data_IF_306364007395
#
_entry.id   IF_306364007395
#
_cell.length_a   1.000
_cell.length_b   1.000
_cell.length_c   1.000
_cell.angle_alpha   90.00
_cell.angle_beta   90.00
_cell.angle_gamma   90.00
#
_symmetry.space_group_name_H-M   'P 1'
#
loop_
_entity.id
_entity.type
_entity.pdbx_description
1 polymer ?
#
# COMPACT_ATOMS: atom_id res chain seq x y z
N UNK A 1 -39.79 23.73 49.00
CA UNK A 1 -40.11 23.50 47.21
C UNK A 1 -38.84 22.38 47.04
N UNK A 2 -39.06 21.00 47.22
CA UNK A 2 -40.17 19.81 46.60
C UNK A 2 -39.60 19.52 45.72
N UNK A 3 -39.12 18.52 45.21
CA UNK A 3 -39.25 17.10 46.14
C UNK A 3 -38.32 15.90 45.98
N UNK A 4 -38.45 14.93 46.79
CA UNK A 4 -37.78 13.66 46.71
C UNK A 4 -38.95 12.71 46.05
N UNK A 5 -38.14 11.20 45.23
CA UNK A 5 -38.64 10.04 45.20
C UNK A 5 -37.47 9.36 44.78
N UNK A 6 -37.69 8.49 45.96
CA UNK A 6 -37.07 6.95 46.21
C UNK A 6 -37.89 6.50 46.23
N UNK A 7 -38.21 4.96 45.17
CA UNK A 7 -38.92 3.85 45.26
C UNK A 7 -38.06 2.58 45.76
N UNK A 8 -38.39 2.40 46.89
CA UNK A 8 -38.37 0.85 47.36
C UNK A 8 -39.30 0.23 47.43
N UNK A 9 -39.56 -1.39 47.73
CA UNK A 9 -40.42 -2.22 47.91
C UNK A 9 -39.96 -3.54 47.18
N UNK A 10 -40.19 -4.81 47.09
CA UNK A 10 -40.58 -5.38 48.91
C UNK A 10 -41.21 -6.67 48.49
N UNK A 11 -40.02 -8.20 49.44
CA UNK A 11 -40.79 -9.36 49.25
C UNK A 11 -41.00 -10.54 48.19
N UNK A 12 -41.06 -11.49 48.63
CA UNK A 12 -40.99 -12.17 49.53
C UNK A 12 -41.21 -13.88 49.69
N UNK A 13 -39.92 -14.64 50.10
CA UNK A 13 -40.54 -16.11 50.62
C UNK A 13 -41.01 -16.65 49.88
N UNK A 14 -40.69 -18.09 49.53
CA UNK A 14 -41.33 -19.44 50.36
C UNK A 14 -40.46 -20.97 50.15
N UNK A 15 -40.55 -21.31 51.35
CA UNK A 15 -39.57 -22.44 51.71
C UNK A 15 -40.46 -23.74 51.30
N UNK A 16 -40.52 -24.60 50.91
CA UNK A 16 -41.16 -25.98 51.11
C UNK A 16 -40.51 -27.24 51.24
N UNK A 17 -39.96 -27.78 52.56
CA UNK A 17 -40.05 -29.25 52.70
C UNK A 17 -41.15 -30.07 52.19
N UNK A 18 -40.59 -31.14 51.38
CA UNK A 18 -40.02 -32.31 52.54
C UNK A 18 -41.02 -33.47 51.75
N UNK A 19 -40.78 -34.63 51.40
CA UNK A 19 -41.74 -35.84 52.09
C UNK A 19 -40.47 -36.68 51.19
N UNK A 20 -40.33 -37.80 52.24
CA UNK A 20 -39.73 -39.47 52.10
C UNK A 20 -41.06 -40.70 52.50
N UNK A 21 -40.50 -41.53 51.60
CA UNK A 21 -41.89 -42.69 51.72
C UNK A 21 -41.54 -43.84 51.21
N UNK A 22 -40.37 -44.54 52.03
CA UNK A 22 -40.36 -46.10 51.53
C UNK A 22 -41.04 -47.25 50.15
N UNK A 23 -39.98 -48.57 50.20
CA UNK A 23 -39.94 -49.24 49.23
C UNK A 23 -40.78 -50.37 48.79
N UNK A 24 -40.54 -50.93 47.60
CA UNK A 24 -40.71 -52.38 47.61
C UNK A 24 -40.50 -52.58 46.18
N UNK A 25 -39.92 -53.59 45.90
CA UNK A 25 -40.36 -55.26 44.93
C UNK A 25 -40.68 -54.97 43.50
N UNK A 26 -39.41 -55.44 43.14
CA UNK A 26 -39.79 -56.53 41.79
C UNK A 26 -40.64 -56.22 40.62
N UNK A 27 -39.86 -56.23 39.30
CA UNK A 27 -39.95 -56.61 38.77
C UNK A 27 -39.35 -56.71 36.90
N UNK A 28 -39.19 -58.27 36.76
CA UNK A 28 -38.08 -58.58 35.67
C UNK A 28 -38.53 -58.01 34.61
N UNK A 29 -37.13 -58.11 33.35
CA UNK A 29 -36.97 -58.16 31.91
C UNK A 29 -37.77 -57.20 31.30
N UNK A 30 -37.42 -56.36 30.97
CA UNK A 30 -37.55 -55.26 30.09
C UNK A 30 -36.16 -54.85 29.05
N UNK A 31 -36.35 -55.67 27.78
CA UNK A 31 -35.66 -55.70 26.60
C UNK A 31 -35.02 -54.72 26.41
N UNK A 32 -33.46 -54.40 26.20
CA UNK A 32 -33.15 -53.12 26.07
C UNK A 32 -33.55 -52.57 24.25
N UNK A 33 -34.62 -51.72 24.62
CA UNK A 33 -34.99 -51.04 23.43
C UNK A 33 -33.97 -49.97 22.80
N UNK A 34 -33.79 -49.83 21.36
CA UNK A 34 -32.40 -49.29 20.76
C UNK A 34 -33.27 -47.69 20.82
N UNK A 35 -32.42 -46.92 21.53
CA UNK A 35 -32.99 -45.48 21.62
C UNK A 35 -32.48 -44.82 20.48
N UNK A 36 -33.80 -44.07 20.28
CA UNK A 36 -33.70 -43.42 18.98
C UNK A 36 -33.06 -42.25 19.10
N UNK A 37 -32.24 -41.57 18.36
CA UNK A 37 -30.99 -40.85 18.24
C UNK A 37 -31.02 -39.98 18.98
N UNK A 38 -30.61 -39.54 20.43
CA UNK A 38 -30.60 -38.06 21.22
C UNK A 38 -30.10 -37.47 20.18
N UNK A 39 -30.87 -36.05 20.56
CA UNK A 39 -30.81 -34.43 19.72
C UNK A 39 -28.87 -34.29 20.24
N UNK A 40 -28.45 -33.64 19.54
CA UNK A 40 -26.80 -33.41 19.71
C UNK A 40 -27.09 -32.27 20.55
N UNK A 41 -26.59 -31.75 21.90
CA UNK A 41 -26.42 -30.87 22.74
C UNK A 41 -26.25 -29.63 21.91
N UNK A 42 -26.27 -28.46 22.42
CA UNK A 42 -25.77 -27.08 21.92
C UNK A 42 -24.34 -27.44 21.60
N UNK A 43 -23.75 -27.42 20.18
CA UNK A 43 -22.14 -27.30 19.91
C UNK A 43 -21.43 -28.57 20.10
N UNK A 44 -21.89 -29.43 20.31
CA UNK A 44 -21.34 -31.04 19.16
C UNK A 44 -21.48 -31.23 18.05
N UNK A 45 -20.60 -31.07 17.09
CA UNK A 45 -21.04 -31.75 16.12
C UNK A 45 -20.39 -33.18 15.98
N UNK A 46 -21.80 -34.08 15.88
CA UNK A 46 -21.05 -35.05 15.64
C UNK A 46 -21.18 -36.03 14.56
N UNK A 47 -20.26 -35.96 13.83
CA UNK A 47 -20.04 -36.78 12.15
C UNK A 47 -19.83 -38.43 12.37
N UNK A 48 -21.09 -38.88 11.29
CA UNK A 48 -21.43 -39.93 11.37
C UNK A 48 -20.53 -40.32 10.20
N UNK A 49 -19.88 -41.14 10.41
CA UNK A 49 -18.43 -41.53 9.28
C UNK A 49 -18.64 -42.50 8.75
N UNK A 50 -20.11 -43.13 8.68
CA UNK A 50 -20.52 -44.72 8.52
C UNK A 50 -20.73 -44.19 6.58
N UNK A 51 -21.27 -43.21 6.75
CA UNK A 51 -21.60 -42.95 5.28
C UNK A 51 -20.63 -42.55 4.22
N UNK A 52 -19.76 -41.97 4.42
CA UNK A 52 -18.57 -41.59 3.80
C UNK A 52 -17.52 -42.87 3.64
N UNK A 53 -17.62 -43.48 4.27
CA UNK A 53 -17.29 -45.31 4.48
C UNK A 53 -17.39 -45.97 3.56
N UNK A 54 -18.87 -46.08 3.40
CA UNK A 54 -19.96 -46.47 2.39
C UNK A 54 -19.45 -46.11 1.01
N UNK A 55 -19.38 -44.60 0.80
CA UNK A 55 -19.28 -44.40 -0.45
C UNK A 55 -17.51 -44.87 -0.97
N UNK A 56 -16.73 -44.81 0.14
CA UNK A 56 -15.59 -45.36 -0.01
C UNK A 56 -15.43 -46.40 -0.88
N UNK A 57 -16.12 -47.50 0.00
CA UNK A 57 -15.63 -48.99 -0.49
C UNK A 57 -16.83 -49.16 -1.84
N UNK A 58 -17.68 -48.22 -2.36
CA UNK A 58 -18.52 -47.94 -3.54
C UNK A 58 -17.33 -47.86 -4.35
N UNK A 59 -16.57 -46.28 -4.26
CA UNK A 59 -15.86 -46.06 -5.43
C UNK A 59 -14.66 -47.05 -5.31
N UNK A 60 -14.32 -48.03 -4.23
CA UNK A 60 -13.07 -48.84 -4.68
C UNK A 60 -13.63 -49.86 -5.36
N UNK A 61 -15.11 -50.22 -5.19
CA UNK A 61 -15.57 -51.35 -6.20
C UNK A 61 -15.52 -50.97 -7.71
N UNK A 62 -15.74 -50.06 -7.93
CA UNK A 62 -15.13 -49.04 -9.20
C UNK A 62 -14.39 -49.12 -10.00
N UNK A 63 -13.47 -48.73 -9.43
CA UNK A 63 -11.62 -48.69 -9.92
C UNK A 63 -11.41 -50.37 -10.01
N UNK A 64 -12.27 -50.89 -9.64
CA UNK A 64 -11.20 -52.08 -9.57
C UNK A 64 -12.28 -52.97 -10.83
N UNK A 65 -13.53 -52.45 -11.31
CA UNK A 65 -14.41 -52.75 -12.60
C UNK A 65 -13.71 -51.97 -13.67
N UNK A 66 -12.34 -51.16 -13.67
CA UNK A 66 -12.05 -50.11 -14.81
C UNK A 66 -11.05 -50.92 -15.65
N UNK A 67 -10.49 -52.00 -15.08
CA UNK A 67 -10.25 -52.72 -16.61
C UNK A 67 -10.47 -53.36 -17.32
N UNK A 68 -11.45 -52.27 -18.38
CA UNK A 68 -12.69 -52.88 -19.43
C UNK A 68 -11.76 -52.09 -20.66
N UNK A 69 -11.67 -52.85 -21.53
CA UNK A 69 -10.80 -53.47 -23.24
C UNK A 69 -12.00 -53.08 -23.58
N UNK A 70 -12.96 -51.51 -24.43
CA UNK A 70 -13.88 -51.18 -25.33
C UNK A 70 -12.93 -51.48 -26.68
N UNK A 71 -13.26 -52.87 -26.95
CA UNK A 71 -13.32 -52.78 -28.93
C UNK A 71 -14.03 -53.19 -29.06
N UNK A 72 -15.65 -53.30 -29.16
CA UNK A 72 -17.01 -54.07 -29.42
C UNK A 72 -17.96 -52.41 -29.34
N UNK A 73 -18.73 -52.29 -29.97
CA UNK A 73 -19.73 -51.40 -29.82
C UNK A 73 -20.82 -51.31 -28.59
N UNK A 74 -20.64 -52.58 -28.40
CA UNK A 74 -21.62 -53.00 -27.12
C UNK A 74 -20.93 -52.56 -25.44
N UNK A 75 -19.44 -52.60 -25.85
CA UNK A 75 -18.37 -52.50 -24.76
C UNK A 75 -18.43 -51.25 -24.80
N UNK A 76 -18.87 -50.11 -25.56
CA UNK A 76 -18.62 -48.53 -25.68
C UNK A 76 -19.87 -48.47 -24.97
N UNK A 77 -20.89 -48.80 -25.42
CA UNK A 77 -22.17 -48.34 -24.68
C UNK A 77 -21.89 -49.01 -23.23
N UNK A 78 -21.46 -50.13 -22.62
CA UNK A 78 -21.67 -50.56 -21.55
C UNK A 78 -20.81 -49.45 -20.85
N UNK A 79 -19.88 -49.01 -21.26
CA UNK A 79 -18.48 -48.11 -20.55
C UNK A 79 -19.06 -46.90 -20.48
N UNK A 80 -20.06 -46.41 -21.82
CA UNK A 80 -20.57 -45.18 -22.00
C UNK A 80 -21.72 -45.05 -20.19
N UNK A 81 -22.51 -46.43 -19.73
CA UNK A 81 -22.72 -46.37 -18.81
C UNK A 81 -22.51 -46.22 -17.06
N UNK A 82 -20.90 -46.97 -17.67
CA UNK A 82 -20.04 -47.13 -15.97
C UNK A 82 -19.79 -45.50 -15.83
N UNK A 83 -19.45 -45.16 -16.69
CA UNK A 83 -19.26 -43.49 -16.97
C UNK A 83 -20.05 -42.96 -16.24
N UNK A 84 -21.16 -42.25 -16.48
CA UNK A 84 -22.19 -42.25 -16.42
C UNK A 84 -22.83 -42.53 -14.49
N UNK A 85 -22.65 -44.08 -13.86
CA UNK A 85 -22.96 -44.41 -12.69
C UNK A 85 -21.44 -43.83 -11.94
N UNK A 86 -20.30 -44.12 -12.64
CA UNK A 86 -18.77 -43.41 -11.80
C UNK A 86 -19.11 -41.73 -11.22
N UNK A 87 -19.51 -41.26 -12.50
CA UNK A 87 -20.20 -39.62 -12.62
C UNK A 87 -21.02 -39.40 -11.25
N UNK A 88 -22.46 -40.38 -11.12
CA UNK A 88 -23.21 -39.94 -10.12
C UNK A 88 -22.84 -40.03 -8.74
N UNK A 89 -21.68 -41.25 -8.77
CA UNK A 89 -21.26 -41.65 -7.55
C UNK A 89 -20.65 -40.06 -7.47
N UNK A 90 -19.11 -40.03 -8.04
CA UNK A 90 -18.70 -38.50 -7.78
C UNK A 90 -19.30 -37.51 -6.98
N UNK A 91 -20.47 -37.44 -7.47
CA UNK A 91 -21.82 -35.93 -7.21
C UNK A 91 -22.14 -36.25 -5.94
N UNK A 92 -22.36 -37.68 -5.34
CA UNK A 92 -23.13 -38.71 -4.16
C UNK A 92 -21.65 -37.92 -3.16
N UNK A 93 -20.72 -38.39 -3.24
CA UNK A 93 -19.51 -38.04 -2.41
C UNK A 93 -18.97 -36.46 -2.10
N UNK A 94 -19.33 -35.57 -3.45
CA UNK A 94 -19.48 -34.23 -3.37
C UNK A 94 -20.46 -33.60 -2.29
N UNK A 95 -21.75 -34.13 -2.67
CA UNK A 95 -22.57 -33.63 -1.71
C UNK A 95 -22.55 -33.98 -0.62
N UNK A 96 -21.77 -35.08 -0.09
CA UNK A 96 -21.79 -35.69 1.49
C UNK A 96 -20.62 -34.70 1.74
N UNK A 97 -19.60 -34.06 1.41
CA UNK A 97 -18.52 -33.32 1.55
C UNK A 97 -18.71 -31.92 1.47
N UNK A 98 -20.03 -31.05 0.66
CA UNK A 98 -20.44 -30.41 1.02
C UNK A 98 -21.52 -30.05 2.10
N UNK A 99 -22.58 -31.08 2.52
CA UNK A 99 -23.27 -30.99 3.32
C UNK A 99 -23.00 -31.15 4.58
N UNK A 100 -21.09 -31.46 4.62
CA UNK A 100 -20.23 -31.55 6.01
C UNK A 100 -19.70 -30.01 6.10
N UNK A 101 -19.21 -29.54 5.54
CA UNK A 101 -18.73 -28.28 5.09
C UNK A 101 -19.55 -27.05 5.07
N UNK A 102 -20.98 -27.07 4.75
CA UNK A 102 -21.46 -26.10 4.71
C UNK A 102 -21.96 -25.55 6.02
N UNK A 103 -22.01 -26.05 7.54
CA UNK A 103 -22.33 -25.16 8.59
C UNK A 103 -21.27 -24.95 9.32
N UNK A 104 -20.09 -25.51 8.75
CA UNK A 104 -18.54 -25.25 8.92
C UNK A 104 -18.05 -23.68 8.27
N UNK A 105 -18.65 -23.68 7.33
CA UNK A 105 -18.10 -22.74 6.18
C UNK A 105 -19.25 -21.64 6.86
N UNK A 106 -20.81 -21.84 7.20
CA UNK A 106 -21.45 -20.54 7.85
C UNK A 106 -20.98 -20.25 9.07
N UNK A 107 -20.58 -21.08 10.04
CA UNK A 107 -20.14 -20.89 10.94
C UNK A 107 -18.58 -19.66 11.13
N UNK A 108 -17.62 -20.12 9.98
CA UNK A 108 -16.54 -19.53 9.91
C UNK A 108 -17.10 -17.83 9.32
N UNK A 109 -17.78 -17.76 8.18
CA UNK A 109 -18.42 -16.36 7.94
C UNK A 109 -19.18 -15.65 8.91
N UNK A 110 -19.91 -16.38 9.83
CA UNK A 110 -20.32 -15.51 11.04
C UNK A 110 -19.23 -15.21 12.12
N UNK A 111 -18.37 -15.89 12.08
CA UNK A 111 -17.07 -15.36 13.13
C UNK A 111 -16.22 -14.20 12.31
N UNK A 112 -15.96 -14.64 11.21
CA UNK A 112 -15.69 -13.05 10.20
C UNK A 112 -16.42 -12.21 9.97
N UNK A 113 -17.88 -12.49 10.15
CA UNK A 113 -18.75 -10.85 10.43
C UNK A 113 -18.42 -10.20 11.58
N UNK A 114 -18.37 -10.96 12.49
CA UNK A 114 -18.37 -10.55 13.77
C UNK A 114 -16.91 -10.09 14.23
N UNK A 115 -15.71 -10.26 13.87
CA UNK A 115 -14.55 -9.64 13.84
C UNK A 115 -14.85 -8.09 12.91
N UNK A 116 -15.32 -8.11 11.29
CA UNK A 116 -15.38 -7.30 10.75
C UNK A 116 -15.41 -5.90 10.96
N UNK A 117 -16.13 -5.47 11.66
CA UNK A 117 -16.52 -4.33 12.10
C UNK A 117 -14.96 -3.52 13.44
N UNK A 118 -14.91 -4.94 14.46
CA UNK A 118 -13.85 -4.04 15.34
C UNK A 118 -12.50 -3.98 14.17
N UNK A 119 -12.32 -4.66 13.37
CA UNK A 119 -11.24 -4.67 12.49
C UNK A 119 -11.17 -3.29 11.59
N UNK A 120 -12.56 -3.03 10.60
CA UNK A 120 -12.35 -1.50 10.21
C UNK A 120 -12.58 -0.47 11.12
N UNK A 121 -13.04 -0.34 12.64
CA UNK A 121 -13.08 0.48 13.54
C UNK A 121 -10.92 0.70 14.16
N UNK A 122 -10.20 -0.67 13.74
CA UNK A 122 -8.85 -0.40 14.60
C UNK A 122 -8.38 -0.02 13.54
N UNK A 123 -8.82 -0.43 11.96
CA UNK A 123 -7.74 0.76 10.49
C UNK A 123 -8.19 1.64 10.41
N UNK A 124 -9.24 2.34 10.79
CA UNK A 124 -9.65 3.60 10.68
C UNK A 124 -9.35 4.74 11.51
N UNK A 125 -8.84 4.11 13.29
CA UNK A 125 -7.96 4.50 14.34
C UNK A 125 -6.94 4.61 13.90
N UNK A 126 -5.97 3.62 13.39
CA UNK A 126 -4.82 3.34 12.61
C UNK A 126 -4.40 4.53 11.83
N UNK A 127 -5.30 4.19 10.38
CA UNK A 127 -5.57 5.52 9.74
C UNK A 127 -5.32 6.82 10.32
N UNK A 128 -6.45 7.47 10.81
CA UNK A 128 -6.56 8.49 11.44
C UNK A 128 -5.22 8.93 12.16
N UNK A 129 -4.89 7.87 13.06
CA UNK A 129 -3.80 8.53 13.84
C UNK A 129 -2.00 8.39 12.85
N UNK A 130 -2.34 7.84 11.97
CA UNK A 130 -1.19 8.11 10.43
C UNK A 130 -1.12 9.10 10.30
N UNK A 131 -2.30 10.08 9.45
CA UNK A 131 -2.73 10.92 9.10
C UNK A 131 -2.31 11.96 9.62
N UNK A 132 -2.85 12.49 11.32
CA UNK A 132 -2.31 13.14 12.52
C UNK A 132 -1.04 13.29 12.33
N UNK A 133 -0.23 12.27 12.78
CA UNK A 133 1.50 12.13 12.33
C UNK A 133 2.18 12.50 12.00
N UNK A 134 1.60 11.97 10.47
CA UNK A 134 2.35 12.55 9.26
C UNK A 134 2.11 14.64 9.23
N UNK A 135 0.85 14.96 9.19
CA UNK A 135 0.31 16.09 9.42
C UNK A 135 1.10 16.86 10.37
N UNK A 136 1.91 16.31 11.68
CA UNK A 136 2.34 17.09 12.37
C UNK A 136 4.13 17.13 12.15
N UNK A 137 4.44 16.23 11.43
CA UNK A 137 5.75 16.13 10.90
C UNK A 137 6.34 16.68 9.89
N UNK A 138 4.86 16.80 9.38
CA UNK A 138 5.16 17.92 7.79
C UNK A 138 4.86 19.29 8.22
N UNK A 139 4.10 19.84 9.07
CA UNK A 139 4.03 21.06 9.46
C UNK A 139 5.35 21.75 10.53
N UNK A 140 5.61 20.61 11.10
CA UNK A 140 7.19 20.88 12.08
C UNK A 140 8.12 20.92 10.92
N UNK A 141 8.73 20.09 9.85
CA UNK A 141 9.46 20.27 8.82
C UNK A 141 9.45 22.01 7.97
N UNK A 142 7.91 22.16 8.05
CA UNK A 142 7.82 23.27 7.41
C UNK A 142 8.42 24.96 7.67
N UNK A 143 8.12 24.50 9.39
CA UNK A 143 8.31 25.26 10.61
C UNK A 143 9.43 25.82 10.32
N UNK A 144 10.24 24.63 10.05
CA UNK A 144 11.93 24.43 10.76
C UNK A 144 12.77 25.06 9.07
N UNK A 145 11.82 25.03 8.23
CA UNK A 145 12.15 25.21 6.48
C UNK A 145 12.12 26.72 6.85
N UNK A 146 10.50 27.32 7.07
CA UNK A 146 10.46 28.54 6.98
C UNK A 146 11.88 29.43 8.02
N UNK A 147 11.91 29.16 9.22
CA UNK A 147 12.95 29.15 10.14
C UNK A 147 13.99 29.42 9.20
N UNK A 148 14.67 28.84 8.74
CA UNK A 148 16.08 28.40 8.24
C UNK A 148 15.91 29.25 6.94
N UNK A 149 14.86 29.47 6.10
CA UNK A 149 15.06 30.39 4.92
C UNK A 149 14.53 31.89 5.66
N UNK A 150 14.20 32.08 6.29
CA UNK A 150 13.82 33.69 6.78
C UNK A 150 15.84 33.78 7.71
N UNK A 151 16.19 32.95 8.62
CA UNK A 151 17.40 33.07 8.78
C UNK A 151 18.53 33.54 7.55
N UNK A 152 18.39 32.36 6.21
CA UNK A 152 19.36 32.15 5.01
C UNK A 152 18.78 34.00 4.36
N UNK A 153 17.49 34.59 4.43
CA UNK A 153 17.35 35.66 3.86
C UNK A 153 18.25 36.62 4.36
N UNK A 154 17.85 37.28 5.78
CA UNK A 154 18.82 38.17 6.98
C UNK A 154 19.78 38.10 6.56
N UNK A 155 20.90 36.43 6.57
CA UNK A 155 22.07 36.78 6.48
C UNK A 155 22.60 37.07 4.80
N UNK A 156 21.87 37.22 4.30
CA UNK A 156 21.60 37.36 2.20
C UNK A 156 22.16 38.94 2.73
N UNK A 157 20.79 39.38 3.26
CA UNK A 157 20.45 40.85 3.51
C UNK A 157 21.54 41.81 3.76
N UNK A 158 22.43 41.32 5.33
CA UNK A 158 23.17 41.61 5.94
C UNK A 158 24.75 41.56 5.64
N UNK A 159 24.95 40.39 4.35
CA UNK A 159 25.85 40.19 3.45
C UNK A 159 26.03 41.58 2.45
N UNK A 160 25.07 41.61 1.75
CA UNK A 160 24.74 42.69 0.88
C UNK A 160 24.91 43.87 0.93
N UNK A 161 24.26 44.12 2.50
CA UNK A 161 24.60 45.40 2.69
C UNK A 161 25.78 45.83 2.98
N UNK A 162 26.70 45.00 3.61
CA UNK A 162 28.52 44.98 4.04
C UNK A 162 29.00 45.01 2.73
N UNK A 163 28.72 43.96 2.11
CA UNK A 163 29.71 44.35 0.37
C UNK A 163 29.42 45.75 -0.14
N UNK A 164 28.17 45.95 -0.07
CA UNK A 164 27.38 48.19 -0.59
C UNK A 164 28.52 48.36 0.07
N UNK A 165 28.92 48.69 1.45
CA UNK A 165 29.28 49.18 2.19
C UNK A 165 31.15 49.35 1.73
N UNK A 166 31.35 47.91 1.70
CA UNK A 166 32.72 47.67 0.85
C UNK A 166 32.96 48.23 0.18
N UNK A 167 32.13 47.78 -1.34
CA UNK A 167 32.19 48.41 -2.61
C UNK A 167 32.64 50.18 -2.97
N UNK A 168 31.80 50.87 -1.81
CA UNK A 168 31.77 52.02 -1.79
C UNK A 168 33.19 52.62 -1.18
N UNK A 169 33.51 51.90 0.38
CA UNK A 169 34.86 52.30 -0.21
C UNK A 169 35.99 52.43 -0.75
N UNK A 170 35.91 50.78 -1.32
CA UNK A 170 36.72 50.63 -2.67
C UNK A 170 36.61 51.96 -3.44
N UNK A 171 35.75 52.25 -4.17
CA UNK A 171 35.72 53.34 -5.36
C UNK A 171 36.07 54.38 -4.81
N UNK A 172 36.04 55.01 -3.46
CA UNK A 172 36.38 56.25 -2.84
C UNK A 172 37.77 56.48 -2.78
N UNK A 173 38.30 54.83 -2.17
CA UNK A 173 40.03 54.73 -2.09
C UNK A 173 40.50 54.75 -3.65
N UNK A 174 39.63 53.82 -4.35
CA UNK A 174 40.39 53.95 -6.07
C UNK A 174 40.48 55.90 -6.49
N UNK A 175 39.28 56.25 -6.27
CA UNK A 175 39.27 57.48 -6.83
C UNK A 175 40.31 58.50 -6.11
N UNK A 176 40.86 58.47 -4.61
CA UNK A 176 41.73 58.87 -4.25
C UNK A 176 42.75 58.71 -4.75
N UNK A 177 43.44 57.47 -5.14
CA UNK A 177 44.57 57.01 -5.79
C UNK A 177 44.92 57.80 -7.13
N UNK A 178 43.73 57.79 -7.95
CA UNK A 178 43.78 57.96 -9.42
C UNK A 178 43.90 59.19 -9.24
N UNK A 179 43.47 60.27 -7.99
CA UNK A 179 43.35 61.82 -7.87
C UNK A 179 44.87 61.88 -7.41
N UNK A 180 45.59 61.01 -6.50
CA UNK A 180 46.65 60.99 -6.07
C UNK A 180 47.85 60.82 -7.36
N UNK A 181 47.77 60.10 -7.92
CA UNK A 181 48.97 59.50 -9.31
C UNK A 181 48.47 60.57 -10.51
N UNK A 182 47.74 61.65 -10.87
CA UNK A 182 47.84 62.55 -11.50
C UNK A 182 48.37 63.90 -10.52
N UNK A 183 48.13 64.08 -8.89
CA UNK A 183 48.74 64.83 -8.71
C UNK A 183 50.33 65.16 -8.71
N UNK A 184 50.99 63.78 -8.43
CA UNK A 184 52.22 63.22 -8.52
C UNK A 184 52.72 63.44 -10.02
N UNK A 185 52.19 63.03 -10.79
CA UNK A 185 52.20 63.34 -12.35
C UNK A 185 52.79 64.75 -12.50
N UNK A 186 52.12 65.80 -12.19
CA UNK A 186 51.69 67.46 -12.65
C UNK A 186 52.88 67.57 -11.15
N UNK A 187 53.37 67.09 -10.19
CA UNK A 187 54.44 67.52 -9.54
C UNK A 187 55.94 67.35 -10.18
N UNK A 188 55.92 65.93 -10.71
CA UNK A 188 56.99 65.39 -11.67
C UNK A 188 57.15 66.24 -12.72
N UNK A 189 56.25 67.18 -13.71
CA UNK A 189 56.02 67.49 -14.65
C UNK A 189 56.84 69.39 -14.17
N UNK A 190 55.94 69.55 -13.30
CA UNK A 190 56.50 70.87 -12.53
C UNK A 190 58.00 71.19 -12.21
N UNK A 191 58.32 69.62 -11.61
CA UNK A 191 60.17 69.66 -11.09
C UNK A 191 60.85 69.46 -12.42
N UNK A 192 60.29 68.76 -13.63
CA UNK A 192 60.97 69.10 -14.78
C UNK A 192 61.05 70.28 -15.25
N UNK A 193 60.17 71.48 -15.03
CA UNK A 193 60.51 72.79 -16.04
C UNK A 193 60.98 73.69 -14.66
N UNK A 194 61.38 73.06 -13.53
CA UNK A 194 62.30 73.75 -12.38
C UNK A 194 61.41 74.68 -11.38
N UNK A 195 60.21 74.58 -11.70
CA UNK A 195 59.35 75.66 -10.77
C UNK A 195 58.99 74.48 -9.35
N UNK A 196 60.19 74.80 -8.40
CA UNK A 196 60.22 73.89 -7.29
C UNK A 196 58.71 74.38 -6.35
N UNK A 197 58.35 75.39 -6.35
CA UNK A 197 57.14 75.62 -5.72
C UNK A 197 56.22 75.36 -6.02
N UNK A 198 55.50 74.92 -7.21
CA UNK A 198 54.60 74.13 -7.74
C UNK A 198 54.55 73.09 -7.84
N UNK A 199 55.89 72.22 -7.87
CA UNK A 199 56.62 70.69 -7.48
C UNK A 199 56.07 70.48 -5.96
N UNK A 200 56.39 71.41 -4.98
CA UNK A 200 56.18 71.10 -3.58
C UNK A 200 54.57 71.64 -3.32
N UNK A 201 53.86 72.07 -4.10
CA UNK A 201 52.31 71.87 -3.84
C UNK A 201 52.02 70.53 -4.02
N UNK A 202 52.32 70.05 -5.34
CA UNK A 202 51.04 69.14 -6.02
C UNK A 202 51.77 67.89 -5.09
N UNK A 203 53.02 68.19 -4.83
CA UNK A 203 53.74 66.70 -4.08
C UNK A 203 52.99 66.64 -2.54
N UNK A 204 52.90 67.81 -1.77
CA UNK A 204 51.79 67.87 -0.66
C UNK A 204 49.97 67.55 -0.69
N UNK A 205 49.75 67.79 -1.96
CA UNK A 205 48.63 67.52 -2.46
C UNK A 205 48.18 65.96 -2.88
N UNK A 206 49.48 65.16 -3.47
CA UNK A 206 49.35 63.98 -3.84
C UNK A 206 49.39 62.94 -2.38
N UNK A 207 50.39 63.51 -1.55
CA UNK A 207 50.53 62.89 -0.35
C UNK A 207 48.84 63.17 0.55
N UNK A 208 48.31 64.38 0.35
CA UNK A 208 47.40 64.11 1.33
C UNK A 208 45.93 63.04 0.56
N UNK A 209 46.11 63.28 -0.77
CA UNK A 209 45.11 62.21 -2.02
C UNK A 209 45.77 60.52 -1.04
N UNK A 210 47.21 60.33 -1.25
CA UNK A 210 47.26 58.98 -0.90
C UNK A 210 46.85 58.21 0.50
N UNK A 211 46.98 59.72 1.53
CA UNK A 211 46.26 59.28 2.54
C UNK A 211 45.52 59.17 2.94
N UNK A 212 44.14 59.83 2.20
CA UNK A 212 43.14 59.50 2.24
C UNK A 212 42.63 57.91 1.72
N UNK A 213 43.09 57.55 0.40
CA UNK A 213 43.01 56.66 -0.30
C UNK A 213 43.41 55.44 0.72
N UNK A 214 44.92 55.57 1.19
CA UNK A 214 45.10 54.32 2.41
C UNK A 214 43.89 54.06 3.62
N UNK A 215 44.20 55.62 4.28
CA UNK A 215 42.70 55.42 5.32
C UNK A 215 41.38 54.77 4.68
N UNK A 216 40.46 54.72 3.46
CA UNK A 216 39.65 54.19 2.53
C UNK A 216 39.80 53.09 2.99
N UNK A 217 41.21 52.70 2.14
CA UNK A 217 41.73 51.02 2.18
C UNK A 217 41.39 50.13 3.34
N UNK A 218 42.23 50.83 4.80
CA UNK A 218 42.34 50.26 5.96
C UNK A 218 40.50 50.34 6.17
N UNK A 219 39.63 51.01 6.21
CA UNK A 219 38.32 50.90 6.58
C UNK A 219 37.81 49.69 6.30
N UNK A 220 38.30 49.33 3.78
CA UNK A 220 37.46 48.63 3.85
C UNK A 220 37.99 47.11 4.14
N UNK A 221 39.36 46.86 4.67
CA UNK A 221 39.78 45.27 4.97
C UNK A 221 39.20 45.52 6.58
N UNK A 222 39.12 46.29 7.03
CA UNK A 222 38.35 46.32 8.64
C UNK A 222 37.24 46.02 8.35
N UNK A 223 36.18 46.39 7.57
CA UNK A 223 34.80 46.03 6.89
C UNK A 223 34.86 44.17 6.84
N UNK A 224 35.72 44.02 5.60
CA UNK A 224 36.11 42.84 5.38
C UNK A 224 36.16 41.61 6.53
N UNK A 225 37.20 41.99 7.48
CA UNK A 225 37.33 41.26 8.51
C UNK A 225 36.41 41.12 9.96
N UNK A 226 35.84 42.47 10.17
CA UNK A 226 34.34 42.38 10.36
C UNK A 226 33.10 41.14 9.95
N UNK A 227 33.19 41.53 8.60
CA UNK A 227 32.19 40.40 7.93
C UNK A 227 32.48 38.62 8.13
N UNK A 228 34.07 38.52 7.93
CA UNK A 228 34.79 37.20 8.24
C UNK A 228 34.48 37.14 9.54
N UNK A 229 34.96 37.53 10.77
CA UNK A 229 34.61 37.81 12.19
C UNK A 229 32.95 36.97 12.37
N UNK A 230 31.88 37.97 11.91
CA UNK A 230 30.62 37.40 11.80
C UNK A 230 30.07 36.70 10.86
N UNK A 231 30.91 35.81 10.02
CA UNK A 231 30.36 34.88 9.65
C UNK A 231 30.78 33.25 10.45
N UNK A 232 31.17 33.68 11.37
CA UNK A 232 31.67 32.01 12.54
C UNK A 232 30.44 31.81 13.52
N UNK A 233 29.23 32.67 13.48
CA UNK A 233 28.43 32.01 14.27
C UNK A 233 27.51 30.48 13.06
N UNK A 234 28.21 29.60 13.01
CA UNK A 234 27.64 28.28 13.03
C UNK A 234 26.09 28.07 13.57
N UNK A 235 25.64 28.42 13.24
CA UNK A 235 24.28 27.54 13.44
C UNK A 235 24.51 26.49 13.64
N UNK A 236 24.68 25.92 14.86
CA UNK A 236 24.06 25.04 16.15
C UNK A 236 22.86 25.26 15.91
N UNK A 237 22.32 24.78 15.14
CA UNK A 237 21.01 24.36 14.39
C UNK A 237 20.25 22.98 15.08
N UNK A 238 19.73 23.04 16.24
CA UNK A 238 19.60 22.17 17.35
C UNK A 238 18.57 21.19 16.23
N UNK A 239 19.06 19.88 15.72
CA UNK A 239 18.61 18.78 15.50
C UNK A 239 18.23 18.36 16.69
N UNK A 240 17.36 19.80 16.94
CA UNK A 240 15.83 18.64 17.52
C UNK A 240 15.40 17.39 16.95
N UNK A 241 16.53 16.47 17.37
CA UNK A 241 16.24 14.57 16.44
C UNK A 241 14.41 14.42 17.58
N UNK A 242 13.80 14.59 16.73
CA UNK A 242 12.68 14.44 16.97
C UNK A 242 12.88 13.19 16.90
N UNK A 243 12.26 12.82 18.65
CA UNK A 243 12.69 11.33 19.63
C UNK A 243 12.01 10.84 18.42
N UNK A 244 12.29 9.65 17.72
CA UNK A 244 12.16 8.37 17.16
C UNK A 244 11.74 7.11 18.29
N UNK A 245 10.20 7.73 18.14
CA UNK A 245 9.52 6.73 18.96
C UNK A 245 9.89 5.00 18.46
N UNK A 246 10.36 4.41 19.74
CA UNK A 246 10.56 3.08 19.46
C UNK A 246 9.36 1.80 18.64
N UNK A 247 9.71 1.23 17.94
CA UNK A 247 8.52 0.79 16.97
C UNK A 247 7.61 1.33 16.07
N UNK A 248 8.14 2.52 15.69
CA UNK A 248 7.85 3.08 14.45
C UNK A 248 8.84 3.32 13.47
N UNK A 249 8.67 2.59 12.06
CA UNK A 249 9.52 2.98 11.04
C UNK A 249 8.60 3.81 9.96
N UNK A 250 9.46 4.76 9.02
CA UNK A 250 8.91 5.91 8.13
C UNK A 250 9.33 4.24 7.01
N UNK A 251 8.74 4.24 5.82
CA UNK A 251 8.65 3.78 4.46
C UNK A 251 8.28 4.28 3.74
N UNK A 252 9.11 4.86 2.71
CA UNK A 252 8.69 5.33 1.51
C UNK A 252 8.37 4.64 0.24
N UNK A 253 7.49 4.18 0.14
CA UNK A 253 7.50 3.67 -1.28
C UNK A 253 6.76 4.46 -2.45
N UNK A 254 7.75 3.94 -3.52
CA UNK A 254 7.69 5.07 -4.54
C UNK A 254 6.96 3.78 -5.68
N UNK A 255 5.96 4.70 -6.38
CA UNK A 255 5.10 3.93 -7.88
C UNK A 255 5.27 4.65 -8.84
N UNK A 256 5.46 3.80 -9.77
CA UNK A 256 5.10 4.36 -11.10
C UNK A 256 4.22 3.89 -12.08
N UNK A 257 3.70 4.90 -12.81
CA UNK A 257 2.95 4.84 -13.64
C UNK A 257 2.78 5.21 -15.15
N UNK A 258 2.58 4.46 -16.21
CA UNK A 258 2.56 4.34 -17.35
C UNK A 258 1.80 5.45 -17.85
N UNK A 259 1.78 6.67 -18.54
CA UNK A 259 0.96 7.41 -19.02
C UNK A 259 0.64 7.79 -20.28
N UNK A 260 1.69 7.35 -21.19
CA UNK A 260 1.60 6.88 -22.50
C UNK A 260 2.65 5.52 -22.85
N UNK A 261 1.73 4.52 -23.36
CA UNK A 261 2.48 3.53 -23.56
C UNK A 261 3.18 3.13 -24.46
N UNK A 262 2.86 4.39 -26.28
CA UNK A 262 3.62 4.63 -27.03
C UNK A 262 4.91 5.16 -26.70
N UNK A 263 4.95 5.75 -25.99
CA UNK A 263 6.32 6.90 -26.15
C UNK A 263 7.02 6.03 -25.19
N UNK A 264 6.83 4.95 -23.96
CA UNK A 264 7.83 4.09 -23.69
C UNK A 264 8.31 3.24 -24.40
N UNK A 265 7.68 2.54 -25.63
CA UNK A 265 7.93 1.73 -26.13
C UNK A 265 8.73 2.74 -27.22
N UNK A 266 8.58 3.54 -27.64
CA UNK A 266 9.78 4.08 -28.56
C UNK A 266 11.15 4.23 -27.70
N UNK A 267 11.11 4.78 -26.31
CA UNK A 267 11.99 5.14 -25.76
C UNK A 267 13.04 3.87 -25.57
N UNK A 268 12.14 2.89 -25.32
CA UNK A 268 12.86 1.48 -25.20
C UNK A 268 13.21 1.02 -26.75
N UNK A 269 12.86 1.39 -27.76
CA UNK A 269 13.47 1.08 -29.02
C UNK A 269 14.48 2.24 -29.14
N UNK A 270 14.57 3.06 -28.59
CA UNK A 270 15.49 4.65 -29.03
C UNK A 270 16.98 4.04 -27.59
N UNK A 271 16.79 2.73 -26.92
CA UNK A 271 17.64 2.66 -26.04
C UNK A 271 17.93 3.01 -24.98
N UNK A 272 17.11 4.53 -24.42
CA UNK A 272 16.98 4.84 -23.60
C UNK A 272 16.18 4.52 -22.29
N UNK A 273 15.08 3.42 -22.23
CA UNK A 273 14.94 2.45 -21.52
C UNK A 273 15.16 1.01 -21.71
N UNK A 274 15.44 0.20 -20.35
CA UNK A 274 15.62 -1.18 -20.35
C UNK A 274 14.56 -1.88 -21.06
N UNK A 275 14.62 -3.19 -21.87
CA UNK A 275 13.84 -4.13 -22.16
C UNK A 275 12.62 -4.57 -21.32
N UNK A 276 12.92 -4.68 -20.27
CA UNK A 276 12.53 -5.51 -18.84
C UNK A 276 11.42 -4.52 -18.84
N UNK A 277 11.13 -3.07 -19.49
CA UNK A 277 10.32 -1.93 -19.24
C UNK A 277 8.52 -2.82 -19.87
N UNK A 278 8.97 -3.13 -20.89
CA UNK A 278 7.61 -3.77 -21.39
C UNK A 278 7.60 -5.13 -21.62
N UNK A 279 6.10 -5.96 -20.92
CA UNK A 279 5.74 -7.32 -21.23
C UNK A 279 4.53 -7.23 -22.18
N UNK A 280 4.65 -8.82 -23.12
CA UNK A 280 4.34 -9.19 -23.98
C UNK A 280 2.92 -9.63 -23.53
N UNK A 281 1.51 -9.42 -23.75
CA UNK A 281 0.07 -9.58 -23.41
C UNK A 281 -0.09 -11.09 -23.96
N UNK A 282 0.12 -12.13 -23.16
CA UNK A 282 0.33 -13.63 -23.50
C UNK A 282 -1.61 -13.62 -24.30
N UNK A 283 -2.43 -13.01 -23.01
CA UNK A 283 -3.70 -13.15 -23.18
C UNK A 283 -4.77 -12.97 -24.82
N UNK A 284 -3.69 -11.55 -25.05
CA UNK A 284 -4.08 -11.04 -26.08
C UNK A 284 -3.75 -12.31 -27.11
N UNK A 285 -2.30 -12.45 -27.10
CA UNK A 285 -1.69 -13.47 -28.00
C UNK A 285 -2.79 -14.75 -28.46
N UNK A 286 -3.21 -15.27 -27.26
CA UNK A 286 -3.41 -16.88 -27.00
C UNK A 286 -5.17 -16.53 -27.58
N UNK A 287 -5.97 -15.05 -27.67
CA UNK A 287 -6.98 -14.98 -28.03
C UNK A 287 -6.33 -15.43 -29.46
N UNK A 288 -6.17 -14.38 -29.93
CA UNK A 288 -5.55 -14.07 -31.42
C UNK A 288 -5.85 -15.44 -31.87
N UNK A 289 -4.64 -16.72 -31.63
CA UNK A 289 -4.22 -17.87 -31.87
C UNK A 289 -5.12 -18.48 -32.06
N UNK A 290 -6.03 -18.74 -31.12
CA UNK A 290 -7.72 -19.51 -31.16
C UNK A 290 -8.22 -18.86 -32.19
N UNK A 291 -8.36 -17.67 -32.59
CA UNK A 291 -9.31 -16.78 -33.87
C UNK A 291 -8.79 -17.27 -34.89
N UNK A 292 -7.47 -17.49 -35.20
CA UNK A 292 -6.70 -17.75 -36.59
C UNK A 292 -6.96 -19.36 -36.84
N UNK A 293 -6.86 -20.20 -35.85
CA UNK A 293 -6.70 -21.76 -35.76
C UNK A 293 -5.74 -22.12 -36.54
N UNK A 294 -4.94 -21.44 -36.77
CA UNK A 294 -3.73 -21.80 -37.76
C UNK A 294 -1.99 -22.17 -36.71
N UNK A 295 -1.41 -23.13 -36.77
CA UNK A 295 -0.48 -23.35 -36.68
C UNK A 295 0.67 -22.83 -36.92
N UNK A 296 1.76 -21.84 -36.51
CA UNK A 296 3.21 -21.69 -36.60
C UNK A 296 3.21 -20.30 -36.16
N UNK A 297 3.82 -19.14 -37.43
CA UNK A 297 4.23 -17.93 -36.63
C UNK A 297 2.88 -17.05 -36.79
N UNK A 298 2.55 -16.33 -35.95
CA UNK A 298 1.29 -15.34 -35.41
C UNK A 298 1.86 -14.05 -35.97
N UNK A 299 3.33 -13.44 -35.63
CA UNK A 299 3.94 -11.96 -35.21
C UNK A 299 4.90 -12.58 -35.35
N UNK A 300 6.11 -11.44 -35.99
CA UNK A 300 7.82 -11.87 -35.80
C UNK A 300 8.00 -11.65 -34.48
N UNK A 301 8.55 -13.03 -34.12
CA UNK A 301 9.22 -13.39 -32.53
C UNK A 301 7.88 -14.29 -31.97
N UNK A 302 6.43 -14.40 -32.82
CA UNK A 302 5.34 -15.39 -31.45
C UNK A 302 4.90 -16.45 -32.68
N UNK A 303 5.31 -17.48 -32.06
CA UNK A 303 5.04 -18.77 -32.24
C UNK A 303 3.19 -19.40 -31.87
N UNK A 304 2.70 -20.20 -32.63
CA UNK A 304 1.53 -21.08 -31.83
C UNK A 304 1.07 -22.22 -31.90
N UNK A 305 0.88 -23.38 -31.08
CA UNK A 305 1.06 -24.57 -30.88
C UNK A 305 -0.43 -24.92 -30.71
N UNK A 306 -1.08 -26.69 -31.33
CA UNK A 306 -2.17 -26.85 -30.97
C UNK A 306 -2.01 -28.50 -30.08
N UNK A 307 -3.08 -28.78 -29.34
CA UNK A 307 -3.41 -30.08 -28.56
C UNK A 307 -4.66 -30.34 -28.88
N UNK A 308 -4.93 -31.41 -28.67
CA UNK A 308 -6.66 -32.35 -28.17
C UNK A 308 -6.28 -33.17 -27.03
N UNK A 309 -7.68 -32.36 -26.70
CA UNK A 309 -8.06 -33.49 -25.18
C UNK A 309 -10.14 -34.18 -25.48
N UNK A 310 -10.16 -34.90 -24.55
CA UNK A 310 -11.66 -35.62 -24.54
C UNK A 310 -12.42 -34.94 -22.87
N UNK A 311 -13.38 -34.55 -22.95
CA UNK A 311 -14.39 -34.39 -22.44
C UNK A 311 -15.74 -34.63 -21.83
N UNK A 312 -16.21 -35.13 -20.64
CA UNK A 312 -17.31 -35.82 -20.56
C UNK A 312 -18.87 -34.93 -19.63
N UNK A 313 -19.28 -34.17 -20.24
CA UNK A 313 -20.72 -33.73 -19.41
C UNK A 313 -22.04 -34.50 -19.14
N UNK A 314 -22.69 -34.25 -18.26
CA UNK A 314 -23.85 -34.37 -17.47
C UNK A 314 -24.89 -34.89 -18.66
N UNK A 315 -25.96 -36.05 -18.81
CA UNK A 315 -27.50 -35.68 -19.47
C UNK A 315 -27.59 -34.99 -18.95
N UNK A 316 -28.66 -34.46 -19.46
CA UNK A 316 -29.56 -32.67 -19.20
C UNK A 316 -30.56 -33.07 -18.58
N UNK A 317 -31.08 -34.65 -19.01
CA UNK A 317 -31.96 -34.67 -17.98
C UNK A 317 -32.06 -35.07 -16.40
N UNK A 318 -31.01 -35.21 -15.86
CA UNK A 318 -31.09 -35.09 -14.53
C UNK A 318 -30.77 -33.44 -13.36
N UNK A 319 -30.58 -33.05 -14.64
CA UNK A 319 -30.49 -31.63 -14.10
C UNK A 319 -31.65 -30.61 -13.46
N UNK A 320 -33.01 -30.56 -14.06
CA UNK A 320 -34.11 -30.53 -13.66
C UNK A 320 -34.22 -30.26 -12.39
N UNK A 321 -34.01 -31.70 -12.15
CA UNK A 321 -34.15 -32.62 -10.30
C UNK A 321 -33.53 -31.63 -9.73
N UNK A 322 -32.12 -31.42 -9.61
CA UNK A 322 -31.20 -31.24 -8.84
C UNK A 322 -31.66 -29.29 -8.49
N UNK A 323 -31.35 -28.58 -10.19
CA UNK A 323 -32.22 -27.24 -9.38
C UNK A 323 -33.44 -27.09 -9.13
N UNK A 324 -34.05 -27.71 -8.90
CA UNK A 324 -35.34 -26.97 -8.53
C UNK A 324 -35.58 -27.57 -6.58
N UNK A 325 -34.14 -28.23 -6.13
CA UNK A 325 -33.88 -28.10 -5.07
C UNK A 325 -32.80 -26.86 -4.25
N UNK A 326 -32.16 -26.51 -4.96
CA UNK A 326 -31.24 -25.47 -4.30
C UNK A 326 -31.39 -24.01 -4.43
N UNK A 327 -32.88 -23.71 -4.91
CA UNK A 327 -33.19 -22.22 -5.05
C UNK A 327 -33.98 -21.67 -4.39
N UNK A 328 -33.75 -21.94 -3.04
CA UNK A 328 -34.18 -20.69 -1.79
C UNK A 328 -33.48 -19.64 -2.02
N UNK A 329 -33.72 -19.12 -3.00
CA UNK A 329 -33.24 -17.25 -3.53
C UNK A 329 -33.82 -16.31 -3.86
N UNK A 330 -35.01 -15.75 -3.13
CA UNK A 330 -35.60 -14.36 -3.33
C UNK A 330 -35.39 -13.92 -4.84
N UNK A 331 -36.90 -13.39 -5.36
CA UNK A 331 -37.08 -12.67 -6.35
C UNK A 331 -37.02 -11.43 -6.03
N UNK A 332 -36.23 -10.98 -7.22
CA UNK A 332 -35.82 -9.44 -7.87
C UNK A 332 -35.03 -9.79 -9.37
N UNK A 333 -35.62 -8.78 -10.50
CA UNK A 333 -35.54 -8.71 -11.33
C UNK A 333 -35.67 -9.38 -12.61
N UNK A 334 -36.23 -8.95 -13.76
CA UNK A 334 -36.23 -9.75 -15.24
C UNK A 334 -36.00 -8.35 -15.86
N UNK A 335 -35.06 -8.19 -16.90
CA UNK A 335 -36.48 -8.52 -18.29
C UNK A 335 -34.97 -9.76 -19.20
N UNK A 336 -35.81 -10.49 -20.08
CA UNK A 336 -36.75 -10.43 -21.06
C UNK A 336 -35.74 -10.27 -22.67
N UNK A 337 -36.40 -11.36 -23.09
CA UNK A 337 -36.29 -11.51 -24.98
C UNK A 337 -34.79 -11.77 -25.14
N UNK A 338 -34.78 -13.24 -25.75
CA UNK A 338 -35.37 -14.04 -26.67
C UNK A 338 -34.26 -13.64 -28.30
N UNK A 339 -33.12 -14.19 -28.35
CA UNK A 339 -32.81 -15.32 -29.26
C UNK A 339 -33.37 -14.69 -30.48
N UNK A 340 -31.94 -14.19 -31.58
CA UNK A 340 -31.73 -15.03 -32.30
C UNK A 340 -30.27 -15.97 -31.92
#
# INVERSE_FOLDING_TARGET
>A
MSSSHAHETGGETELASGNAGAPAAAESGRLLRPSKGQAPAKGQVSFDASAALLLRERARSWRERVPLVVDSELMFSVAGEDLQAVKALQHEVEAQRVAITRPLNEALRAVNALFRAPKQFLEEAEAMLKRAMLAYTAAERERLEAERSEAQQRQCEEQARLAGEQRELEATAREDEHAAQEAQARANDAARSGDLDMAAKERASAAEYSQRAASSWTKAQELVQQAEEGQVVTYAGALAATTRLEGISERTTYAAQVTDLRQLVCAVAAGQAPLECLQADEKFLGAQARALRRTGQLYPGVDVSAERSLAASRPATLLRAAQMTAFGGTLEGLPAQLTR
#
